data_IF_772953293806
#
_entry.id   IF_772953293806
#
_cell.length_a   1.000
_cell.length_b   1.000
_cell.length_c   1.000
_cell.angle_alpha   90.00
_cell.angle_beta   90.00
_cell.angle_gamma   90.00
#
_symmetry.space_group_name_H-M   'P 1'
#
loop_
_entity.id
_entity.type
_entity.pdbx_description
1 polymer ?
#
# COMPACT_ATOMS: atom_id res chain seq x y z
N UNK A 1 28.59 -8.51 13.52
CA UNK A 1 27.86 -9.66 13.54
C UNK A 1 26.60 -9.57 12.41
N UNK A 2 26.27 -8.52 11.90
CA UNK A 2 25.61 -7.96 11.08
C UNK A 2 26.46 -8.14 9.71
N UNK A 3 27.43 -7.45 9.66
CA UNK A 3 28.39 -7.04 8.23
C UNK A 3 28.50 -8.35 7.91
N UNK A 4 28.09 -9.61 8.50
CA UNK A 4 29.09 -10.92 7.45
C UNK A 4 27.81 -11.71 7.61
N UNK A 5 27.00 -11.48 6.95
CA UNK A 5 25.04 -12.10 6.26
C UNK A 5 25.48 -11.84 5.38
N UNK A 6 24.61 -12.70 4.49
CA UNK A 6 24.33 -12.31 2.90
C UNK A 6 23.15 -10.99 3.00
N UNK A 7 22.86 -10.44 1.72
CA UNK A 7 21.94 -9.30 1.96
C UNK A 7 20.62 -9.91 1.75
N UNK A 8 20.53 -11.25 0.73
CA UNK A 8 19.51 -11.65 0.63
C UNK A 8 18.56 -12.44 2.14
N UNK A 9 19.49 -12.85 3.02
CA UNK A 9 19.65 -13.26 4.42
C UNK A 9 19.16 -12.53 5.09
N UNK A 10 19.65 -11.08 4.98
CA UNK A 10 18.99 -9.30 5.42
C UNK A 10 17.96 -8.98 5.33
N UNK A 11 17.57 -9.30 3.92
CA UNK A 11 16.00 -8.38 3.61
C UNK A 11 15.15 -9.79 3.85
N UNK A 12 14.94 -11.40 4.12
CA UNK A 12 14.17 -11.91 4.69
C UNK A 12 14.28 -11.77 5.99
N UNK A 13 15.33 -11.36 6.78
CA UNK A 13 15.19 -10.84 8.38
C UNK A 13 14.30 -9.42 8.80
N UNK A 14 14.41 -8.87 7.66
CA UNK A 14 13.98 -7.81 7.21
C UNK A 14 12.27 -7.64 6.80
N UNK A 15 12.22 -8.76 6.46
CA UNK A 15 10.52 -9.29 5.80
C UNK A 15 9.73 -9.29 6.99
N UNK A 16 10.21 -9.35 8.08
CA UNK A 16 10.00 -9.91 9.40
C UNK A 16 9.41 -9.19 10.36
N UNK A 17 9.92 -7.72 10.16
CA UNK A 17 9.98 -7.02 11.17
C UNK A 17 8.51 -5.73 10.66
N UNK A 18 8.09 -5.39 11.74
CA UNK A 18 6.93 -4.08 11.72
C UNK A 18 6.93 -3.22 10.75
N UNK A 19 6.71 -2.21 9.74
CA UNK A 19 6.71 -1.33 8.67
C UNK A 19 7.35 -0.70 9.64
N UNK A 20 6.99 -0.03 10.69
CA UNK A 20 7.53 1.23 11.68
C UNK A 20 9.49 0.96 11.79
N UNK A 21 9.67 -0.36 12.00
CA UNK A 21 11.05 -1.06 12.30
C UNK A 21 11.73 -0.73 10.74
N UNK A 22 11.16 -1.45 10.15
CA UNK A 22 12.00 -1.33 8.67
C UNK A 22 12.28 -0.13 8.20
N UNK A 23 11.10 1.18 8.78
CA UNK A 23 11.15 2.47 8.63
C UNK A 23 12.53 2.91 9.00
N UNK A 24 12.53 2.53 10.52
CA UNK A 24 13.41 2.91 11.24
C UNK A 24 15.24 2.08 11.07
N UNK A 25 15.28 0.88 10.33
CA UNK A 25 16.32 0.45 10.55
C UNK A 25 16.86 1.08 8.71
N UNK A 26 16.14 1.72 7.81
CA UNK A 26 16.42 2.80 6.88
C UNK A 26 17.84 3.90 7.32
N UNK A 27 17.20 4.18 8.48
CA UNK A 27 18.02 5.52 8.77
C UNK A 27 19.64 4.77 9.76
N UNK A 28 19.72 3.73 10.08
CA UNK A 28 20.81 2.99 11.00
C UNK A 28 22.18 3.25 9.80
N UNK A 29 22.10 2.49 8.38
CA UNK A 29 23.09 2.20 7.57
C UNK A 29 22.58 2.81 6.22
N UNK A 30 23.90 2.61 5.43
CA UNK A 30 23.28 2.95 3.97
C UNK A 30 23.17 1.64 3.31
N UNK A 31 23.75 0.49 4.01
CA UNK A 31 23.67 -0.91 3.80
C UNK A 31 22.13 -1.26 3.84
N UNK A 32 21.07 -1.26 5.02
CA UNK A 32 20.19 -1.59 5.54
C UNK A 32 18.54 -0.25 4.82
N UNK A 33 19.63 0.84 4.38
CA UNK A 33 18.47 1.93 3.77
C UNK A 33 18.55 1.39 2.52
N UNK A 34 19.57 0.81 1.31
CA UNK A 34 19.01 -0.48 0.48
C UNK A 34 18.13 -1.57 0.67
N UNK A 35 18.22 -1.83 1.42
CA UNK A 35 17.56 -3.76 1.64
C UNK A 35 15.89 -3.16 2.28
N UNK A 36 15.86 -1.86 2.48
CA UNK A 36 15.07 -1.26 3.41
C UNK A 36 13.91 -1.18 1.76
N UNK A 37 14.15 -1.05 0.64
CA UNK A 37 14.05 -0.93 -0.65
C UNK A 37 13.78 -2.06 -1.69
N UNK A 38 14.37 -3.26 -1.10
CA UNK A 38 14.79 -4.85 -1.87
C UNK A 38 13.15 -5.16 -1.54
N UNK A 39 12.61 -5.69 -2.94
CA UNK A 39 11.09 -6.32 -3.08
C UNK A 39 10.72 -7.29 -1.94
N UNK A 40 11.93 -8.13 -1.57
CA UNK A 40 11.43 -9.27 -0.70
C UNK A 40 11.33 -8.72 0.85
N UNK A 41 11.92 -7.50 0.89
CA UNK A 41 11.06 -6.61 2.51
C UNK A 41 9.79 -6.34 2.64
N UNK A 42 9.24 -6.33 1.22
CA UNK A 42 7.59 -5.52 0.73
C UNK A 42 6.60 -6.99 0.66
N UNK A 43 7.15 -7.80 -0.12
CA UNK A 43 6.14 -8.58 -1.25
C UNK A 43 5.03 -9.28 -0.36
N UNK A 44 5.55 -9.55 1.11
CA UNK A 44 4.14 -10.18 1.95
C UNK A 44 3.49 -9.38 2.74
N UNK A 45 3.73 -8.07 2.32
CA UNK A 45 2.81 -7.11 3.38
C UNK A 45 1.80 -6.81 2.22
N UNK A 46 0.89 -6.45 3.52
CA UNK A 46 -0.96 -5.78 3.18
C UNK A 46 -0.75 -3.95 3.26
N UNK A 47 -1.46 -3.34 2.75
CA UNK A 47 -1.52 -1.93 2.94
C UNK A 47 -2.71 -1.59 3.23
N UNK A 48 -3.47 -0.85 4.04
CA UNK A 48 -4.61 -0.41 3.93
C UNK A 48 -4.21 0.71 3.82
N UNK A 49 -4.91 1.90 2.58
CA UNK A 49 -5.03 3.11 2.52
C UNK A 49 -5.93 3.86 3.30
N UNK A 50 -7.15 3.44 3.77
CA UNK A 50 -8.05 4.21 4.38
C UNK A 50 -7.89 4.64 6.00
N UNK A 51 -7.01 3.52 6.75
CA UNK A 51 -6.84 3.63 8.05
C UNK A 51 -6.51 5.44 8.77
N UNK A 52 -7.99 5.60 9.30
CA UNK A 52 -7.96 6.69 9.56
C UNK A 52 -7.28 7.52 10.35
N UNK A 53 -6.07 6.69 11.21
CA UNK A 53 -5.01 7.48 12.12
C UNK A 53 -4.29 7.83 11.42
N UNK A 54 -3.84 9.37 12.22
CA UNK A 54 -2.97 10.60 11.74
C UNK A 54 -1.62 9.24 11.44
N UNK A 55 -1.23 8.37 12.71
CA UNK A 55 -0.11 7.63 11.87
C UNK A 55 0.15 6.73 10.68
N UNK A 56 -1.14 6.01 10.73
CA UNK A 56 -0.85 4.81 9.79
C UNK A 56 -1.32 5.72 8.27
N UNK A 57 -1.50 7.35 8.23
CA UNK A 57 -1.56 8.19 6.79
C UNK A 57 0.07 8.27 6.62
N UNK A 58 1.21 8.54 7.52
CA UNK A 58 2.19 9.04 7.61
C UNK A 58 2.70 7.98 7.28
N UNK A 59 2.50 6.50 7.27
CA UNK A 59 3.45 5.53 7.19
C UNK A 59 2.90 4.76 5.71
N UNK A 60 1.83 5.27 5.75
CA UNK A 60 0.86 5.11 3.94
C UNK A 60 2.09 5.24 3.21
N UNK A 61 2.00 6.63 3.65
CA UNK A 61 2.42 7.74 2.31
C UNK A 61 4.18 6.72 2.42
N UNK A 62 4.77 6.59 3.38
CA UNK A 62 6.32 6.58 3.40
C UNK A 62 6.42 4.80 2.90
N UNK A 63 5.25 4.24 3.17
CA UNK A 63 5.60 2.96 2.13
C UNK A 63 5.78 2.84 1.02
N UNK A 64 4.15 3.78 0.29
CA UNK A 64 4.15 3.57 -1.20
C UNK A 64 4.93 4.54 -1.52
N UNK A 65 5.75 5.75 -1.19
CA UNK A 65 7.54 5.80 -1.63
C UNK A 65 8.49 4.75 -1.42
N UNK A 66 8.51 4.18 -0.44
CA UNK A 66 9.83 3.03 -0.41
C UNK A 66 9.78 1.78 -0.90
N UNK A 67 8.41 1.00 -1.01
CA UNK A 67 8.35 0.06 -1.36
C UNK A 67 8.10 -0.23 -2.99
N UNK A 68 9.25 -0.78 -3.36
CA UNK A 68 8.71 -1.76 -4.80
C UNK A 68 7.41 -2.28 -4.80
N UNK A 69 7.21 -3.03 -3.95
CA UNK A 69 5.79 -3.68 -4.35
C UNK A 69 5.14 -4.36 -2.85
N UNK A 70 3.79 -5.09 -2.71
CA UNK A 70 3.23 -5.09 -1.73
C UNK A 70 2.60 -6.33 -2.03
N UNK A 71 2.25 -7.30 -1.26
CA UNK A 71 1.15 -8.09 -1.28
C UNK A 71 -0.15 -7.98 -1.73
N UNK A 72 -0.61 -7.49 -1.32
CA UNK A 72 -2.19 -6.54 -1.10
C UNK A 72 -2.24 -4.73 -1.03
N UNK A 73 -3.11 -4.13 -1.78
CA UNK A 73 -3.43 -2.97 -1.74
C UNK A 73 -4.98 -2.90 -1.36
N UNK A 74 -5.34 -2.27 -0.10
CA UNK A 74 -6.78 -1.98 0.04
C UNK A 74 -7.11 -0.59 -0.17
N UNK A 75 -8.19 -0.22 -0.49
CA UNK A 75 -8.05 1.41 -0.67
C UNK A 75 -10.24 1.32 -0.46
N UNK A 76 -10.35 2.58 -0.73
CA UNK A 76 -11.69 3.02 -0.77
C UNK A 76 -11.77 4.11 -1.91
N UNK A 77 -12.73 4.18 -2.72
CA UNK A 77 -12.91 4.74 -3.66
C UNK A 77 -13.54 6.65 -3.14
N UNK A 78 -13.58 6.77 -2.26
CA UNK A 78 -14.11 8.16 -1.69
C UNK A 78 -13.05 8.62 -0.87
N UNK A 79 -11.87 8.26 -0.51
CA UNK A 79 -10.95 8.47 0.25
C UNK A 79 -10.12 9.14 -0.29
N UNK A 80 -10.27 10.47 0.39
CA UNK A 80 -9.39 12.05 0.50
C UNK A 80 -7.79 11.61 0.85
N UNK A 81 -6.93 11.15 0.20
CA UNK A 81 -5.72 10.94 0.18
C UNK A 81 -4.92 11.85 0.74
N UNK A 82 -4.34 11.90 2.07
CA UNK A 82 -4.13 13.11 2.53
C UNK A 82 -1.92 13.17 2.49
N UNK A 83 -1.51 12.65 1.36
CA UNK A 83 -0.50 13.04 0.63
C UNK A 83 -0.23 12.54 -0.55
N UNK A 84 0.04 13.20 -1.82
CA UNK A 84 0.50 13.01 -2.77
C UNK A 84 1.21 11.79 -3.02
N UNK A 85 1.92 11.20 -2.23
CA UNK A 85 2.14 9.73 -2.60
C UNK A 85 1.49 8.63 -2.54
N UNK A 86 0.22 8.96 -1.94
CA UNK A 86 -0.45 7.91 -1.83
C UNK A 86 -1.62 7.76 -2.62
N UNK A 87 -1.61 8.88 -3.85
CA UNK A 87 -2.22 8.38 -5.09
C UNK A 87 -1.88 7.28 -6.51
N UNK A 88 -2.66 6.53 -5.69
CA UNK A 88 -2.73 4.69 -6.16
C UNK A 88 -2.27 5.17 -7.86
N UNK A 89 -3.13 6.07 -8.56
CA UNK A 89 -2.89 6.18 -9.66
C UNK A 89 -1.88 6.97 -10.13
N UNK A 90 -0.83 7.42 -9.64
CA UNK A 90 -0.07 7.56 -10.04
C UNK A 90 1.38 6.73 -9.02
N UNK A 91 0.95 5.80 -8.23
CA UNK A 91 2.17 4.91 -7.02
C UNK A 91 2.87 4.20 -8.47
N UNK A 92 4.20 4.26 -8.00
CA UNK A 92 5.12 2.97 -8.39
C UNK A 92 5.36 1.52 -7.52
N UNK A 93 4.45 1.48 -6.51
CA UNK A 93 4.69 0.13 -5.98
C UNK A 93 3.52 -0.26 -6.21
N UNK A 94 3.94 -1.58 -6.76
CA UNK A 94 3.18 -2.66 -7.43
C UNK A 94 2.26 -3.76 -6.51
N UNK A 95 1.28 -4.21 -6.07
CA UNK A 95 0.59 -4.68 -5.83
C UNK A 95 0.25 -5.95 -6.59
N UNK A 96 0.17 -7.48 -5.66
CA UNK A 96 -0.12 -8.77 -6.19
C UNK A 96 -1.63 -8.76 -6.47
N UNK A 97 -2.58 -8.00 -5.26
CA UNK A 97 -3.58 -7.98 -4.71
C UNK A 97 -4.23 -6.75 -4.86
N UNK A 98 -5.40 -5.84 -5.55
CA UNK A 98 -5.95 -4.83 -5.32
C UNK A 98 -7.07 -4.77 -4.79
N UNK A 99 -7.70 -4.71 -3.47
CA UNK A 99 -8.90 -4.52 -2.97
C UNK A 99 -9.55 -2.74 -3.04
N UNK A 100 -10.63 -2.92 -3.35
CA UNK A 100 -11.41 -1.71 -3.85
C UNK A 100 -12.54 -1.50 -2.86
N UNK A 101 -12.86 -1.14 -1.89
CA UNK A 101 -14.79 -0.60 -1.08
C UNK A 101 -15.32 0.42 -2.53
N UNK A 102 -16.58 0.37 -2.28
CA UNK A 102 -16.95 1.20 -2.66
C UNK A 102 -18.10 1.27 -2.15
N UNK A 103 -18.29 2.13 -1.27
CA UNK A 103 -19.53 3.00 -0.77
C UNK A 103 -20.81 3.43 -1.69
N UNK A 104 -22.09 2.26 -1.61
CA UNK A 104 -22.87 2.34 -2.46
C UNK A 104 -23.99 3.37 -1.76
N UNK A 105 -23.77 3.31 -0.22
CA UNK A 105 -24.76 4.17 0.57
C UNK A 105 -24.43 5.76 0.36
N UNK A 106 -23.17 6.18 -0.41
CA UNK A 106 -23.18 7.34 -0.59
C UNK A 106 -23.09 8.12 -2.03
N UNK A 107 -22.64 9.33 -2.37
CA UNK A 107 -22.17 9.20 -3.71
C UNK A 107 -20.99 8.65 -4.83
N UNK A 108 -21.66 7.72 -4.60
CA UNK A 108 -21.13 6.59 -5.64
C UNK A 108 -21.89 6.86 -6.89
N UNK A 109 -20.69 7.89 -7.71
CA UNK A 109 -21.19 8.27 -9.20
C UNK A 109 -20.35 8.22 -10.25
N UNK A 110 -20.49 7.92 -11.63
CA UNK A 110 -19.05 8.02 -13.07
C UNK A 110 -18.11 8.14 -12.11
N UNK A 111 -17.97 9.25 -11.54
CA UNK A 111 -16.05 9.73 -11.11
C UNK A 111 -15.72 8.63 -10.03
N UNK A 112 -16.05 8.70 -9.44
CA UNK A 112 -15.69 7.59 -8.56
C UNK A 112 -15.45 5.97 -9.13
N UNK A 113 -16.25 5.52 -9.92
CA UNK A 113 -15.86 4.56 -11.01
C UNK A 113 -14.83 4.71 -11.91
N UNK A 114 -14.94 5.64 -12.28
CA UNK A 114 -13.23 6.59 -13.23
C UNK A 114 -12.15 6.48 -12.19
N UNK A 115 -12.34 6.86 -10.98
CA UNK A 115 -11.00 6.82 -10.08
C UNK A 115 -10.46 5.20 -9.66
N UNK A 116 -11.67 4.42 -9.74
CA UNK A 116 -11.35 3.33 -9.62
C UNK A 116 -10.53 2.12 -10.73
N UNK A 117 -11.07 2.65 -12.05
CA UNK A 117 -10.85 2.19 -13.21
C UNK A 117 -9.29 2.61 -13.61
N UNK A 118 -8.70 4.04 -12.82
CA UNK A 118 -7.57 4.33 -13.06
C UNK A 118 -6.16 3.81 -12.30
N UNK A 119 -6.98 3.80 -10.91
CA UNK A 119 -6.02 2.72 -9.62
C UNK A 119 -5.88 1.26 -10.55
N UNK A 120 -6.90 0.84 -11.01
CA UNK A 120 -6.79 -0.35 -11.69
C UNK A 120 -5.55 -1.00 -12.56
N UNK A 121 -5.65 0.27 -14.22
CA UNK A 121 -4.90 0.65 -14.95
C UNK A 121 -3.42 0.75 -14.35
N UNK A 122 -3.46 2.08 -13.18
CA UNK A 122 -2.24 1.77 -12.98
C UNK A 122 -1.58 0.94 -12.15
N UNK A 123 -1.99 -0.43 -11.34
CA UNK A 123 -1.98 -1.69 -11.10
C UNK A 123 -1.63 -2.52 -12.09
N UNK A 124 -2.12 -2.34 -13.10
CA UNK A 124 -1.86 -3.49 -14.08
C UNK A 124 -0.88 -3.21 -15.38
N UNK A 125 -0.60 -1.73 -15.24
CA UNK A 125 1.05 -1.32 -15.85
C UNK A 125 2.02 -1.60 -15.04
N UNK A 126 1.70 -1.90 -13.65
CA UNK A 126 3.43 -2.03 -12.69
C UNK A 126 3.18 -3.68 -13.19
N UNK A 127 2.19 -4.89 -13.61
CA UNK A 127 2.90 -5.65 -14.26
C UNK A 127 2.98 -6.80 -13.36
N UNK A 128 2.28 -6.57 -11.46
CA UNK A 128 2.48 -7.35 -10.78
C UNK A 128 1.13 -7.93 -10.29
N UNK A 129 0.08 -7.27 -10.76
CA UNK A 129 -1.32 -7.57 -10.30
C UNK A 129 -2.01 -9.04 -10.49
N UNK A 130 -2.49 -9.55 -10.03
CA UNK A 130 -2.84 -11.10 -9.97
C UNK A 130 -4.40 -11.37 -9.71
N UNK A 131 -5.34 -10.22 -9.02
CA UNK A 131 -6.23 -10.28 -8.57
C UNK A 131 -6.71 -9.13 -8.06
N UNK A 132 -7.92 -9.05 -8.37
CA UNK A 132 -9.09 -7.40 -7.93
C UNK A 132 -10.16 -8.11 -7.57
N UNK A 133 -10.44 -7.58 -6.05
CA UNK A 133 -11.50 -7.49 -5.28
C UNK A 133 -12.42 -6.20 -5.03
N UNK A 134 -13.87 -6.02 -5.61
CA UNK A 134 -14.50 -4.90 -5.44
C UNK A 134 -15.61 -5.10 -4.30
N UNK A 135 -15.44 -4.69 -3.17
CA UNK A 135 -16.37 -4.73 -2.21
C UNK A 135 -17.05 -3.45 -2.35
N UNK A 136 -18.31 -4.55 -2.35
CA UNK A 136 -19.59 -3.35 -2.36
C UNK A 136 -20.14 -3.30 -0.18
N UNK A 137 -20.21 -2.43 -0.38
CA UNK A 137 -20.49 -1.84 0.89
C UNK A 137 -22.30 -0.81 1.17
N UNK A 138 -22.95 -1.03 1.92
CA UNK A 138 -24.11 -0.17 2.06
C UNK A 138 -24.20 0.58 3.49
N UNK A 139 -23.98 1.74 3.75
CA UNK A 139 -24.36 2.49 5.69
C UNK A 139 -25.74 2.47 5.79
N UNK A 140 -26.53 1.47 6.19
CA UNK A 140 -27.86 1.40 6.76
C UNK A 140 -28.02 2.61 7.64
N UNK A 141 -28.66 3.85 7.35
CA UNK A 141 -28.54 5.28 8.14
C UNK A 141 -30.00 4.12 8.58
N UNK A 142 -30.01 3.75 9.80
CA UNK A 142 -31.49 3.87 10.56
C UNK A 142 -31.73 5.49 10.44
N UNK A 143 -33.26 6.08 9.62
CA UNK A 143 -33.45 6.95 10.45
C UNK A 143 -34.40 7.29 11.52
N UNK A 144 -33.79 6.98 12.57
CA UNK A 144 -34.63 7.89 13.23
C UNK A 144 -35.41 9.11 13.79
#
# INVERSE_FOLDING_TARGET
MLDQLPEDILAMAMSRLCVVDVLACRLVCKRLAGLAQHPDVWRHRHLDVDDYSKSARIECCRVLRLAPCLREISTSVTTALSCRHADLRTTSCAARVLSIAVDMGGKCGPEEATKAVQVIKQQEALGRLRAVSLVFWQTLLEKT
#
